data_IF_909390685692
#
_entry.id   IF_909390685692
#
_cell.length_a   1.000
_cell.length_b   1.000
_cell.length_c   1.000
_cell.angle_alpha   90.00
_cell.angle_beta   90.00
_cell.angle_gamma   90.00
#
_symmetry.space_group_name_H-M   'P 1'
#
loop_
_entity.id
_entity.type
_entity.pdbx_description
1 polymer ?
#
# COMPACT_ATOMS: atom_id res chain seq x y z
N UNK A 1 1.33 24.51 -5.18
CA UNK A 1 1.24 24.42 -3.55
C UNK A 1 2.50 23.76 -2.80
N UNK A 2 2.77 24.77 -1.94
CA UNK A 2 4.23 24.27 -0.94
C UNK A 2 3.88 23.36 0.14
N UNK A 3 3.96 22.22 0.11
CA UNK A 3 4.08 21.23 1.01
C UNK A 3 5.20 21.55 2.20
N UNK A 4 4.37 21.40 3.61
CA UNK A 4 5.45 21.10 4.58
C UNK A 4 5.45 20.18 5.90
N UNK A 5 6.12 19.77 6.50
CA UNK A 5 5.70 19.16 7.84
C UNK A 5 4.92 19.19 8.98
N UNK A 6 3.78 20.37 8.30
CA UNK A 6 2.14 20.88 9.15
C UNK A 6 1.33 20.64 7.99
N UNK A 7 1.59 20.61 6.69
CA UNK A 7 0.64 20.06 5.54
C UNK A 7 0.50 18.96 4.78
N UNK A 8 1.08 18.43 5.40
CA UNK A 8 1.38 17.06 4.56
C UNK A 8 0.27 16.27 4.85
N UNK A 9 0.03 15.81 5.74
CA UNK A 9 -0.95 15.29 6.60
C UNK A 9 -2.42 15.48 6.13
N UNK A 10 -2.49 16.64 6.14
CA UNK A 10 -3.76 16.69 5.29
C UNK A 10 -4.01 16.80 3.73
N UNK A 11 -2.67 16.36 2.97
CA UNK A 11 -3.07 15.96 1.27
C UNK A 11 -3.88 14.27 1.86
N UNK A 12 -4.73 14.78 0.64
CA UNK A 12 -5.40 13.47 0.19
C UNK A 12 -4.15 12.25 -0.42
N UNK A 13 -4.89 10.88 0.17
CA UNK A 13 -3.91 9.68 -0.08
C UNK A 13 -3.85 9.29 -1.89
N UNK A 14 -4.96 10.43 -2.72
CA UNK A 14 -4.55 10.23 -4.61
C UNK A 14 -3.33 10.89 -4.47
N UNK A 15 -3.23 11.84 -3.48
CA UNK A 15 -2.16 13.01 -4.20
C UNK A 15 -0.57 12.63 -3.72
N UNK A 16 -0.71 11.30 -3.07
CA UNK A 16 0.44 10.68 -2.82
C UNK A 16 0.50 10.04 -3.46
N UNK A 17 0.16 9.23 -4.22
CA UNK A 17 -0.08 8.37 -5.41
C UNK A 17 0.09 9.42 -6.74
N UNK A 18 0.08 10.56 -6.67
CA UNK A 18 0.11 11.38 -7.88
C UNK A 18 1.28 12.03 -7.76
N UNK A 19 2.11 12.26 -6.68
CA UNK A 19 2.88 13.37 -6.40
C UNK A 19 3.88 12.68 -5.89
N UNK A 20 4.55 11.41 -4.86
CA UNK A 20 5.45 10.89 -4.26
C UNK A 20 6.03 10.02 -5.80
N UNK A 21 5.17 9.25 -6.97
CA UNK A 21 6.31 9.20 -7.51
C UNK A 21 7.08 9.63 -8.47
N UNK A 22 6.30 10.94 -8.55
CA UNK A 22 7.24 11.78 -9.17
C UNK A 22 8.66 11.91 -8.97
N UNK A 23 9.13 12.07 -7.39
CA UNK A 23 11.04 12.44 -7.14
C UNK A 23 11.12 11.27 -8.47
N UNK A 24 10.80 10.01 -8.36
CA UNK A 24 11.68 8.71 -9.72
C UNK A 24 11.35 8.98 -10.94
N UNK A 25 10.13 9.57 -11.43
CA UNK A 25 9.28 9.31 -12.58
C UNK A 25 10.02 9.50 -13.60
N UNK A 26 11.52 10.20 -14.06
CA UNK A 26 12.40 10.46 -14.34
C UNK A 26 12.77 8.99 -15.47
N UNK A 27 13.37 8.30 -13.93
CA UNK A 27 13.94 6.62 -14.10
C UNK A 27 12.48 6.17 -14.23
N UNK A 28 11.49 6.12 -13.51
CA UNK A 28 10.53 4.69 -13.19
C UNK A 28 9.58 4.84 -14.82
N UNK A 29 9.73 5.63 -15.62
CA UNK A 29 9.38 5.35 -16.75
C UNK A 29 9.70 4.08 -17.54
N UNK A 30 11.14 3.95 -17.33
CA UNK A 30 11.86 2.38 -17.70
C UNK A 30 12.14 1.84 -16.85
N UNK A 31 10.99 1.62 -16.07
CA UNK A 31 11.04 0.47 -15.16
C UNK A 31 9.91 -0.74 -15.68
N UNK A 32 9.82 -2.15 -15.43
CA UNK A 32 8.43 -2.31 -15.29
C UNK A 32 7.50 -2.42 -14.58
N UNK A 33 6.28 -2.86 -14.27
CA UNK A 33 5.40 -2.99 -13.18
C UNK A 33 5.82 -3.93 -12.22
N UNK A 34 6.67 -5.00 -12.50
CA UNK A 34 7.19 -5.73 -11.69
C UNK A 34 9.11 -5.60 -11.02
N UNK A 35 9.11 -4.40 -12.10
CA UNK A 35 10.67 -4.18 -11.42
C UNK A 35 9.94 -3.23 -9.88
N UNK A 36 9.04 -2.53 -10.38
CA UNK A 36 8.63 -1.18 -9.17
C UNK A 36 8.10 -2.07 -8.04
N UNK A 37 7.19 -3.40 -8.69
CA UNK A 37 6.71 -4.35 -7.72
C UNK A 37 8.01 -5.25 -6.45
N UNK A 38 9.26 -5.44 -7.38
CA UNK A 38 10.03 -5.66 -6.58
C UNK A 38 10.42 -5.01 -5.41
N UNK A 39 10.81 -3.94 -6.17
CA UNK A 39 11.47 -3.24 -4.66
C UNK A 39 10.30 -2.93 -3.56
N UNK A 40 8.69 -2.98 -4.13
CA UNK A 40 7.67 -3.08 -2.68
C UNK A 40 7.84 -3.82 -2.13
N UNK A 41 8.45 -5.30 -2.45
CA UNK A 41 7.93 -6.27 -1.59
C UNK A 41 10.10 -6.27 -0.92
N UNK A 42 10.88 -6.25 -1.54
CA UNK A 42 11.82 -5.66 -1.08
C UNK A 42 12.23 -4.81 0.23
N UNK A 43 11.48 -3.67 0.49
CA UNK A 43 11.09 -2.48 1.37
C UNK A 43 10.43 -3.19 2.44
N UNK A 44 9.23 -4.12 1.84
CA UNK A 44 8.38 -4.95 2.56
C UNK A 44 8.92 -5.87 3.36
N UNK A 45 9.54 -7.23 3.13
CA UNK A 45 10.67 -8.04 3.52
C UNK A 45 11.61 -6.85 4.74
N UNK A 46 12.00 -5.88 4.18
CA UNK A 46 12.75 -5.23 4.90
C UNK A 46 12.46 -4.39 6.36
N UNK A 47 11.30 -3.84 6.34
CA UNK A 47 9.89 -3.73 7.31
C UNK A 47 10.47 -4.84 8.64
N UNK A 48 9.64 -5.75 7.83
CA UNK A 48 9.36 -7.10 8.65
C UNK A 48 10.40 -7.43 9.43
N UNK A 49 12.31 -7.90 8.53
CA UNK A 49 13.18 -7.51 8.91
C UNK A 49 13.95 -6.80 10.47
N UNK A 50 13.47 -5.35 10.36
CA UNK A 50 13.44 -4.47 11.16
C UNK A 50 12.86 -4.90 12.39
N UNK A 51 11.66 -5.17 11.83
CA UNK A 51 10.75 -5.20 13.43
C UNK A 51 11.56 -6.43 14.40
N UNK A 52 11.35 -7.73 13.27
CA UNK A 52 12.12 -9.05 14.06
C UNK A 52 13.57 -8.94 14.45
N UNK A 53 14.56 -7.75 14.15
CA UNK A 53 15.57 -7.54 14.77
C UNK A 53 15.54 -6.51 15.64
N UNK A 54 14.29 -5.72 16.37
CA UNK A 54 14.06 -4.77 16.97
C UNK A 54 14.88 -3.79 17.00
N UNK A 55 15.22 -3.24 15.70
CA UNK A 55 15.60 -2.13 15.12
C UNK A 55 15.83 -1.00 15.59
N UNK A 56 16.48 -0.08 15.82
CA UNK A 56 16.52 1.43 15.77
C UNK A 56 15.22 1.90 15.07
N UNK A 57 14.18 2.78 15.57
CA UNK A 57 13.50 3.49 14.71
C UNK A 57 13.55 4.30 13.88
N UNK A 58 14.66 5.07 13.77
CA UNK A 58 15.10 5.85 12.25
C UNK A 58 15.37 4.95 11.38
N UNK A 59 15.74 3.94 11.58
CA UNK A 59 15.97 2.22 10.24
C UNK A 59 14.78 2.08 9.87
N UNK A 60 13.81 1.46 10.90
CA UNK A 60 12.47 1.20 10.44
C UNK A 60 11.46 2.32 9.65
N UNK A 61 11.72 3.35 10.46
CA UNK A 61 10.98 4.62 9.58
C UNK A 61 11.47 4.74 8.46
N UNK A 62 12.44 4.69 8.15
CA UNK A 62 13.78 4.15 6.87
C UNK A 62 12.73 3.44 6.12
N UNK A 63 12.86 2.50 6.32
CA UNK A 63 11.86 1.30 5.51
C UNK A 63 10.80 1.15 5.27
N UNK A 64 10.35 2.03 6.13
CA UNK A 64 8.37 2.13 6.15
C UNK A 64 8.02 3.30 4.82
N UNK A 65 9.04 4.38 5.00
CA UNK A 65 9.16 5.51 4.02
C UNK A 65 9.43 4.95 2.63
N UNK A 66 10.36 4.16 2.28
CA UNK A 66 10.70 3.64 1.05
C UNK A 66 9.74 2.69 1.04
N UNK A 67 8.87 1.79 1.12
CA UNK A 67 7.72 0.86 0.81
C UNK A 67 6.66 1.69 0.84
N UNK A 68 6.53 2.99 1.74
CA UNK A 68 5.25 3.70 0.97
C UNK A 68 5.26 4.33 -0.26
N UNK A 69 6.52 4.78 -0.52
CA UNK A 69 6.97 5.40 -1.94
C UNK A 69 6.79 4.41 -3.14
N UNK A 70 7.54 3.02 -3.04
CA UNK A 70 7.38 2.28 -4.09
C UNK A 70 5.99 1.75 -4.10
N UNK A 71 5.32 1.72 -2.96
CA UNK A 71 3.66 1.13 -3.01
C UNK A 71 2.94 2.25 -3.55
N UNK A 72 2.97 3.45 -3.50
CA UNK A 72 2.51 4.37 -4.36
C UNK A 72 2.88 4.53 -5.88
N UNK A 73 4.07 4.25 -5.89
CA UNK A 73 4.81 4.32 -7.64
C UNK A 73 4.27 3.12 -8.51
N UNK A 74 3.85 1.96 -7.61
CA UNK A 74 3.35 0.43 -7.92
C UNK A 74 1.57 0.56 -8.42
N UNK A 75 0.81 1.04 -7.32
CA UNK A 75 -0.33 1.90 -7.95
C UNK A 75 -0.67 2.98 -8.94
N UNK A 76 0.17 3.83 -9.01
CA UNK A 76 0.56 4.83 -9.75
C UNK A 76 0.27 4.04 -11.25
N UNK A 77 1.19 2.94 -11.45
CA UNK A 77 1.78 2.51 -12.54
C UNK A 77 0.73 1.18 -13.04
N UNK A 78 0.23 0.84 -12.25
CA UNK A 78 -0.93 0.07 -12.16
C UNK A 78 -2.71 0.87 -12.32
N UNK A 79 -2.56 1.78 -12.73
CA UNK A 79 -3.90 2.85 -12.43
C UNK A 79 -3.90 2.61 -14.64
N UNK A 80 -5.40 2.61 -14.62
CA UNK A 80 -5.32 3.03 -16.48
C UNK A 80 -6.43 2.14 -17.00
N UNK A 81 -5.96 1.65 -18.24
CA UNK A 81 -7.05 0.38 -19.06
C UNK A 81 -6.28 -0.60 -19.20
N UNK A 82 -6.62 -1.98 -19.26
CA UNK A 82 -6.43 -2.99 -20.08
C UNK A 82 -5.56 -3.26 -20.98
N UNK A 83 -4.81 -3.47 -20.97
CA UNK A 83 -4.48 -3.45 -22.87
C UNK A 83 -3.77 -2.04 -23.09
N UNK A 84 -3.93 -1.17 -22.03
CA UNK A 84 -3.57 0.05 -22.59
C UNK A 84 -1.70 0.55 -21.98
N UNK A 85 -0.67 0.72 -23.13
CA UNK A 85 0.66 0.93 -22.43
C UNK A 85 0.61 2.51 -22.17
N UNK A 86 1.40 2.50 -20.76
CA UNK A 86 1.47 3.43 -20.09
C UNK A 86 2.89 4.28 -20.31
N UNK A 87 4.07 3.61 -20.32
CA UNK A 87 5.15 3.99 -20.73
C UNK A 87 5.51 2.90 -22.09
N UNK A 88 7.30 2.95 -22.34
CA UNK A 88 7.59 2.03 -23.31
C UNK A 88 8.16 0.98 -22.71
N UNK A 89 8.76 0.71 -21.86
CA UNK A 89 9.04 0.20 -21.26
C UNK A 89 8.10 -1.63 -20.24
N UNK A 90 7.07 -1.20 -20.85
CA UNK A 90 6.10 -2.26 -20.61
C UNK A 90 5.64 -3.45 -21.82
N UNK A 91 6.26 -4.51 -21.44
CA UNK A 91 5.39 -5.85 -22.46
C UNK A 91 4.06 -5.51 -22.35
N UNK A 92 4.05 -6.37 -23.37
CA UNK A 92 2.26 -6.76 -24.47
C UNK A 92 2.11 -7.35 -22.51
N UNK A 93 2.16 -8.46 -21.99
CA UNK A 93 1.71 -8.93 -20.96
C UNK A 93 1.08 -7.69 -19.58
N UNK A 94 2.42 -6.78 -19.54
CA UNK A 94 1.92 -5.97 -18.36
C UNK A 94 0.64 -4.85 -18.52
N UNK A 95 0.31 -5.20 -19.86
CA UNK A 95 -0.37 -4.38 -20.31
C UNK A 95 -2.02 -4.89 -19.68
N UNK A 96 -2.01 -6.08 -19.02
CA UNK A 96 -3.10 -6.58 -18.69
C UNK A 96 -3.44 -6.33 -17.21
N UNK A 97 -2.03 -6.16 -16.68
CA UNK A 97 -2.22 -5.90 -15.43
C UNK A 97 -2.64 -4.28 -14.75
N UNK A 98 -4.12 -4.34 -14.63
CA UNK A 98 -4.58 -2.86 -14.16
C UNK A 98 -5.01 -2.71 -13.08
N UNK A 99 -5.11 -1.71 -12.63
CA UNK A 99 -6.31 -1.42 -11.96
C UNK A 99 -7.55 -0.20 -12.18
N UNK A 100 -8.74 0.29 -11.90
CA UNK A 100 -9.96 0.90 -12.39
C UNK A 100 -9.91 2.30 -11.64
N UNK A 101 -9.82 1.58 -10.14
CA UNK A 101 -10.58 2.56 -9.08
C UNK A 101 -9.32 3.71 -8.59
N UNK A 102 -9.45 4.86 -8.16
CA UNK A 102 -8.12 5.25 -7.63
C UNK A 102 -8.12 4.91 -6.16
N UNK A 103 -6.73 5.68 -5.65
CA UNK A 103 -6.39 4.56 -4.36
C UNK A 103 -7.28 5.00 -2.87
N UNK A 104 -7.59 5.93 -2.81
CA UNK A 104 -8.72 6.21 -1.59
C UNK A 104 -9.94 5.27 -2.43
N UNK A 105 -10.66 5.03 -3.56
CA UNK A 105 -11.43 4.49 -3.63
C UNK A 105 -11.40 2.60 -3.56
N UNK A 106 -10.38 2.32 -4.17
CA UNK A 106 -9.99 1.06 -4.04
C UNK A 106 -10.05 0.76 -2.22
N UNK A 107 -9.70 1.21 -1.37
CA UNK A 107 -9.41 0.89 -0.12
C UNK A 107 -10.63 1.40 0.79
N UNK A 108 -11.63 2.16 -0.11
CA UNK A 108 -13.36 2.93 0.72
C UNK A 108 -13.65 1.93 0.26
N UNK A 109 -13.67 1.05 -0.57
CA UNK A 109 -14.40 0.07 -1.42
C UNK A 109 -14.60 -1.49 -0.69
N UNK A 110 -13.12 -1.24 0.28
CA UNK A 110 -13.18 -2.68 0.92
C UNK A 110 -12.95 -1.91 2.26
N UNK A 111 -12.81 -1.03 2.89
CA UNK A 111 -13.15 -0.64 4.18
C UNK A 111 -13.94 0.68 4.27
N UNK A 112 -15.10 0.52 4.25
CA UNK A 112 -15.92 1.70 4.59
C UNK A 112 -16.12 2.18 5.76
N UNK A 113 -15.27 2.43 6.59
CA UNK A 113 -15.16 2.51 8.14
C UNK A 113 -15.96 1.47 8.64
N UNK A 114 -15.29 0.20 7.94
CA UNK A 114 -15.80 -1.27 8.98
C UNK A 114 -14.63 -2.05 8.03
N UNK A 115 -14.24 -3.64 8.85
CA UNK A 115 -13.65 -4.55 8.25
C UNK A 115 -14.59 -4.95 7.70
N UNK A 116 -13.72 -5.88 5.79
CA UNK A 116 -14.87 -6.15 5.03
C UNK A 116 -15.54 -7.33 6.02
N UNK A 117 -14.56 -8.24 6.78
CA UNK A 117 -15.39 -9.69 7.19
C UNK A 117 -16.20 -9.70 8.10
N UNK A 118 -15.92 -8.37 8.80
CA UNK A 118 -16.90 -8.24 10.23
C UNK A 118 -18.24 -7.46 9.60
N UNK A 119 -17.92 -6.89 8.48
CA UNK A 119 -19.65 -6.86 7.75
C UNK A 119 -20.46 -7.41 7.36
N UNK A 120 -19.95 -8.52 6.32
CA UNK A 120 -20.02 -9.58 6.15
C UNK A 120 -21.26 -10.53 6.98
N UNK A 121 -20.10 -11.29 8.01
CA UNK A 121 -20.81 -11.76 9.24
C UNK A 121 -21.80 -10.61 10.04
N UNK A 122 -21.94 -9.78 9.97
CA UNK A 122 -22.98 -8.27 10.91
C UNK A 122 -23.86 -8.41 9.90
N UNK A 123 -23.83 -8.29 8.72
CA UNK A 123 -24.96 -7.97 7.84
C UNK A 123 -25.83 -9.28 7.64
N UNK A 124 -25.13 -10.37 7.88
CA UNK A 124 -25.55 -12.02 7.80
C UNK A 124 -26.81 -12.44 8.86
N UNK A 125 -26.08 -11.82 10.33
CA UNK A 125 -26.81 -12.13 11.87
C UNK A 125 -27.81 -10.36 11.19
N UNK A 126 -28.52 -9.70 10.41
CA UNK A 126 -29.01 -8.90 11.13
C UNK A 126 -28.66 -7.46 11.65
N UNK A 127 -27.50 -7.71 11.99
CA UNK A 127 -27.35 -6.59 13.16
C UNK A 127 -28.07 -5.30 12.93
N UNK A 128 -28.20 -4.22 13.62
CA UNK A 128 -28.69 -3.16 13.39
C UNK A 128 -27.37 -2.19 12.53
N UNK A 129 -27.96 -1.53 11.71
CA UNK A 129 -26.78 -0.79 10.96
C UNK A 129 -25.62 0.44 12.15
N UNK A 130 -26.43 0.94 12.95
CA UNK A 130 -25.35 1.36 14.66
C UNK A 130 -23.85 0.53 14.83
N UNK A 131 -24.66 -0.90 14.83
CA UNK A 131 -23.57 -1.55 15.58
C UNK A 131 -22.62 -2.27 14.13
N UNK A 132 -22.99 -2.15 13.11
CA UNK A 132 -22.29 -2.52 11.62
C UNK A 132 -20.85 -2.08 11.67
N UNK A 133 -20.70 -0.98 12.10
CA UNK A 133 -19.52 0.12 12.01
C UNK A 133 -18.62 0.06 13.21
N UNK A 134 -18.54 -1.07 14.34
CA UNK A 134 -18.26 -1.07 15.28
C UNK A 134 -17.15 -1.87 15.06
N UNK A 135 -15.73 -1.86 16.21
CA UNK A 135 -14.39 -1.82 16.10
C UNK A 135 -14.54 -3.39 15.32
N UNK A 136 -13.30 -3.62 14.82
CA UNK A 136 -13.04 -5.22 14.56
C UNK A 136 -12.69 -6.25 15.08
N UNK A 137 -13.40 -7.64 15.20
CA UNK A 137 -13.78 -8.50 16.05
C UNK A 137 -13.28 -9.55 15.90
N UNK A 138 -12.67 -10.01 14.58
CA UNK A 138 -12.63 -11.04 13.99
C UNK A 138 -12.00 -12.44 14.54
N UNK A 139 -10.72 -11.69 15.40
CA UNK A 139 -9.84 -12.82 15.95
C UNK A 139 -11.10 -13.38 17.06
N UNK A 140 -12.17 -12.88 17.26
CA UNK A 140 -13.10 -13.75 18.41
C UNK A 140 -13.82 -14.53 17.50
N UNK A 141 -13.92 -14.92 16.48
CA UNK A 141 -15.07 -15.87 15.42
C UNK A 141 -14.23 -16.71 14.95
N UNK A 142 -15.30 -17.72 14.65
CA UNK A 142 -14.19 -18.88 13.81
C UNK A 142 -14.40 -18.82 12.48
N UNK A 143 -13.53 -18.81 11.99
CA UNK A 143 -12.87 -18.58 10.29
C UNK A 143 -14.21 -19.15 9.46
N UNK A 144 -13.97 -18.08 8.18
CA UNK A 144 -15.31 -18.02 7.40
C UNK A 144 -15.18 -19.65 6.56
N UNK A 145 -15.53 -19.90 6.37
CA UNK A 145 -15.75 -21.26 5.65
C UNK A 145 -16.71 -21.29 4.39
N UNK A 146 -17.95 -20.27 4.59
CA UNK A 146 -18.47 -19.82 3.40
C UNK A 146 -17.56 -19.64 2.01
N UNK A 147 -18.52 -20.70 1.17
CA UNK A 147 -17.91 -20.97 -0.52
C UNK A 147 -17.67 -19.38 -1.26
N UNK A 148 -16.89 -20.01 -2.26
CA UNK A 148 -16.34 -18.28 -3.18
C UNK A 148 -17.63 -17.70 -3.74
N UNK A 149 -18.86 -18.17 -3.59
CA UNK A 149 -20.14 -17.24 -4.50
C UNK A 149 -21.19 -16.23 -2.74
N UNK A 150 -20.98 -16.94 -1.85
CA UNK A 150 -21.58 -16.19 -0.53
C UNK A 150 -20.16 -15.02 -0.86
N UNK A 151 -19.01 -15.04 -0.45
CA UNK A 151 -18.08 -14.22 -0.70
C UNK A 151 -17.78 -13.29 -1.56
N UNK A 152 -18.46 -13.75 -3.06
CA UNK A 152 -18.80 -12.46 -4.21
C UNK A 152 -20.45 -11.84 -3.95
N UNK A 153 -20.89 -12.41 -3.10
CA UNK A 153 -22.10 -11.63 -2.91
C UNK A 153 -21.74 -10.62 -1.81
N UNK A 154 -21.09 -10.98 -0.41
CA UNK A 154 -20.41 -9.78 0.47
C UNK A 154 -19.51 -8.85 0.06
N UNK A 155 -18.96 -9.01 -1.04
CA UNK A 155 -17.88 -7.79 -1.84
C UNK A 155 -19.04 -7.25 -2.85
N UNK A 156 -20.03 -7.70 -3.20
CA UNK A 156 -20.89 -6.79 -3.72
C UNK A 156 -21.89 -5.71 -2.94
N UNK A 157 -22.60 -6.56 -1.75
CA UNK A 157 -23.07 -5.89 -0.93
C UNK A 157 -22.09 -4.95 0.23
N UNK A 158 -20.96 -5.04 0.45
CA UNK A 158 -20.13 -4.15 0.45
C UNK A 158 -19.57 -2.92 0.46
N UNK A 159 -19.67 -3.60 -1.19
CA UNK A 159 -19.34 -2.13 -2.48
C UNK A 159 -20.56 -1.11 -2.47
N UNK A 160 -22.15 -1.83 -2.72
CA UNK A 160 -23.38 -0.63 -2.45
C UNK A 160 -23.10 -0.07 -1.20
N UNK A 161 -22.76 -0.86 0.23
CA UNK A 161 -22.98 -0.22 1.33
C UNK A 161 -21.87 1.36 0.74
N UNK A 162 -20.22 1.12 0.31
CA UNK A 162 -19.47 1.95 0.66
C UNK A 162 -19.76 3.08 -0.06
N UNK A 163 -20.61 2.89 -1.26
CA UNK A 163 -21.54 3.90 -1.83
C UNK A 163 -22.42 4.68 -1.12
N UNK A 164 -23.27 3.94 -0.51
CA UNK A 164 -24.49 5.25 0.53
C UNK A 164 -23.91 5.58 1.35
N UNK A 165 -22.64 4.99 2.48
CA UNK A 165 -21.99 5.76 3.04
C UNK A 165 -21.03 7.05 2.77
N UNK A 166 -20.72 7.32 1.15
CA UNK A 166 -19.52 8.05 0.73
C UNK A 166 -18.79 8.77 1.34
N UNK A 167 -20.12 9.78 1.88
CA UNK A 167 -19.73 11.01 2.09
C UNK A 167 -19.16 10.74 3.56
N UNK A 168 -18.83 9.53 4.40
CA UNK A 168 -18.09 9.41 5.32
C UNK A 168 -16.46 8.36 5.25
N UNK A 169 -16.43 9.07 3.36
CA UNK A 169 -14.68 8.37 3.02
C UNK A 169 -13.80 9.76 4.05
N UNK A 170 -12.70 8.97 4.52
CA UNK A 170 -11.72 9.96 4.66
C UNK A 170 -10.98 10.95 3.78
N UNK A 171 -10.40 12.49 4.15
CA UNK A 171 -10.25 13.16 3.07
C UNK A 171 -8.37 13.42 2.83
N UNK A 172 -8.01 12.82 3.69
CA UNK A 172 -6.60 12.93 3.96
C UNK A 172 -5.80 11.80 4.44
N UNK A 173 -4.63 11.53 3.84
CA UNK A 173 -3.80 10.10 4.48
C UNK A 173 -4.11 10.36 5.89
N UNK A 174 -3.61 10.95 6.98
CA UNK A 174 -3.78 10.72 8.37
C UNK A 174 -5.08 10.53 9.22
N UNK A 175 -6.56 10.98 8.16
CA UNK A 175 -7.88 10.60 8.54
C UNK A 175 -8.12 9.14 8.07
N UNK A 176 -7.52 8.58 7.08
CA UNK A 176 -7.14 7.38 6.87
C UNK A 176 -6.26 6.35 7.98
N UNK A 177 -5.38 6.95 7.91
CA UNK A 177 -4.78 6.51 9.33
C UNK A 177 -5.35 5.93 10.34
N UNK A 178 -6.80 7.20 10.97
CA UNK A 178 -7.38 7.20 11.60
C UNK A 178 -8.33 6.21 11.84
N UNK A 179 -8.88 6.69 10.68
CA UNK A 179 -9.78 5.24 10.59
C UNK A 179 -9.47 3.84 10.61
N UNK A 180 -8.23 3.30 10.09
CA UNK A 180 -7.70 1.99 10.26
C UNK A 180 -7.44 1.59 12.32
N UNK A 181 -7.06 2.82 12.64
CA UNK A 181 -6.60 2.91 13.72
C UNK A 181 -8.50 2.38 14.45
N UNK A 182 -8.98 3.01 14.23
CA UNK A 182 -10.52 2.79 14.69
C UNK A 182 -11.18 1.15 14.80
N UNK A 183 -10.95 0.86 13.01
CA UNK A 183 -11.22 -0.46 13.13
C UNK A 183 -10.58 -1.39 13.43
N UNK A 184 -9.00 -1.21 13.68
CA UNK A 184 -8.54 -2.04 13.76
C UNK A 184 -7.98 -1.72 15.63
N UNK A 185 -8.84 -0.97 16.40
CA UNK A 185 -7.86 -0.73 17.72
C UNK A 185 -7.32 -1.96 18.57
N UNK A 186 -8.42 -2.96 18.69
CA UNK A 186 -8.32 -4.31 19.72
C UNK A 186 -7.43 -5.10 19.05
N UNK A 187 -7.19 -5.42 17.67
CA UNK A 187 -6.19 -6.40 16.92
C UNK A 187 -4.63 -5.45 16.93
N UNK A 188 -4.57 -3.83 17.42
CA UNK A 188 -3.25 -3.17 17.10
C UNK A 188 -2.59 -3.46 18.55
N UNK A 189 -3.97 -3.56 19.84
CA UNK A 189 -3.73 -4.03 20.80
C UNK A 189 -2.76 -4.85 21.31
N UNK A 190 -3.27 -6.14 20.90
CA UNK A 190 -3.26 -7.60 20.96
C UNK A 190 -2.28 -8.44 20.52
N UNK A 191 -2.20 -8.03 18.89
CA UNK A 191 -0.93 -8.23 17.96
C UNK A 191 0.38 -7.90 18.23
N UNK A 192 1.45 -8.69 18.35
CA UNK A 192 2.86 -7.89 18.43
C UNK A 192 3.25 -7.70 17.42
N UNK A 193 4.16 -6.49 17.37
CA UNK A 193 4.33 -5.91 15.97
C UNK A 193 5.09 -6.38 14.91
N UNK A 194 5.74 -7.85 15.01
CA UNK A 194 6.06 -8.96 14.48
C UNK A 194 5.04 -9.70 13.94
N UNK A 195 3.93 -9.79 14.33
CA UNK A 195 2.22 -10.35 13.74
C UNK A 195 1.93 -9.40 12.72
N UNK A 196 2.02 -8.40 13.00
CA UNK A 196 1.66 -6.99 12.03
C UNK A 196 2.36 -6.60 10.75
N UNK A 197 3.75 -7.19 10.91
CA UNK A 197 4.65 -7.18 10.32
C UNK A 197 4.61 -8.43 9.31
N UNK A 198 4.34 -9.41 9.75
CA UNK A 198 3.74 -10.88 8.89
C UNK A 198 2.28 -10.33 8.10
N UNK A 199 1.38 -9.94 8.58
CA UNK A 199 0.31 -9.38 7.89
C UNK A 199 0.38 -8.79 6.79
N UNK A 200 1.42 -7.78 7.16
CA UNK A 200 1.54 -6.80 6.01
C UNK A 200 2.78 -7.78 4.57
N UNK A 201 3.19 -8.13 5.17
CA UNK A 201 4.09 -9.65 4.08
C UNK A 201 3.36 -10.59 3.37
N UNK A 202 2.20 -10.84 4.11
CA UNK A 202 1.28 -11.98 3.54
C UNK A 202 0.32 -11.07 2.47
N UNK A 203 -0.33 -9.92 2.71
CA UNK A 203 -0.98 -9.17 1.37
C UNK A 203 0.24 -9.33 0.52
N UNK A 204 1.02 -8.16 0.73
CA UNK A 204 1.78 -8.12 -0.68
C UNK A 204 2.07 -9.35 -1.43
N UNK A 205 2.16 -10.39 -0.68
CA UNK A 205 2.42 -11.64 -1.49
C UNK A 205 0.91 -11.22 -2.31
N UNK A 206 -0.10 -11.73 -1.35
CA UNK A 206 -1.12 -12.05 -2.23
C UNK A 206 -1.49 -10.41 -3.08
N UNK A 207 -1.20 -9.51 -3.16
CA UNK A 207 -1.10 -8.58 -4.09
C UNK A 207 -0.19 -9.08 -5.26
N UNK A 208 0.89 -9.70 -5.34
CA UNK A 208 2.08 -10.78 -6.41
C UNK A 208 0.97 -11.62 -7.09
N UNK A 209 0.57 -12.96 -6.29
CA UNK A 209 -0.57 -13.16 -6.85
C UNK A 209 -1.51 -13.01 -7.31
N UNK A 210 -2.56 -12.19 -7.28
CA UNK A 210 -3.45 -11.24 -7.68
C UNK A 210 -2.86 -10.25 -8.87
N UNK A 211 -1.58 -9.97 -8.97
CA UNK A 211 -0.78 -9.69 -10.61
C UNK A 211 -0.82 -10.64 -11.44
N UNK A 212 0.00 -11.73 -10.80
CA UNK A 212 0.26 -12.75 -11.50
C UNK A 212 -0.79 -13.54 -11.68
N UNK A 213 -2.04 -14.08 -11.38
CA UNK A 213 -3.20 -13.72 -12.07
C UNK A 213 -4.29 -13.17 -12.98
N UNK A 214 -3.71 -12.15 -13.18
CA UNK A 214 -4.42 -10.79 -14.41
C UNK A 214 -3.71 -11.66 -16.01
N UNK A 215 -2.92 -12.48 -15.81
CA UNK A 215 -1.94 -13.46 -17.30
C UNK A 215 -1.91 -14.57 -16.87
N UNK A 216 -1.99 -15.23 -15.85
CA UNK A 216 -1.58 -16.64 -15.74
C UNK A 216 -3.02 -17.11 -15.51
N UNK A 217 -3.55 -18.41 -15.87
CA UNK A 217 -4.70 -18.94 -15.45
C UNK A 217 -4.76 -20.76 -15.99
N UNK A 218 -5.52 -21.34 -15.17
CA UNK A 218 -5.94 -22.49 -15.71
C UNK A 218 -7.05 -22.23 -16.73
N UNK A 219 -7.43 -23.03 -17.86
CA UNK A 219 -8.27 -22.92 -18.82
C UNK A 219 -9.41 -23.26 -18.26
N UNK A 220 -9.90 -24.15 -17.32
CA UNK A 220 -10.92 -24.83 -16.67
C UNK A 220 -11.75 -23.51 -15.38
N UNK A 221 -11.00 -22.66 -14.99
CA UNK A 221 -10.48 -22.02 -14.36
C UNK A 221 -11.42 -19.99 -14.83
N UNK A 222 -11.11 -20.02 -16.48
CA UNK A 222 -10.98 -18.97 -16.87
C UNK A 222 -12.81 -18.97 -17.19
N UNK A 223 -13.49 -17.79 -16.99
CA UNK A 223 -14.64 -17.31 -17.43
C UNK A 223 -15.03 -16.54 -18.40
N UNK A 224 -15.75 -16.99 -19.40
CA UNK A 224 -15.84 -15.30 -20.20
C UNK A 224 -16.50 -14.28 -19.22
N UNK A 225 -16.04 -12.97 -19.46
CA UNK A 225 -16.24 -12.24 -18.65
C UNK A 225 -15.78 -11.98 -17.61
N UNK A 226 -14.55 -12.66 -17.53
CA UNK A 226 -13.83 -12.77 -15.66
C UNK A 226 -12.65 -11.59 -15.24
N UNK A 227 -12.86 -10.94 -16.13
CA UNK A 227 -11.44 -9.53 -16.16
C UNK A 227 -12.03 -8.93 -14.73
N UNK A 228 -13.21 -8.80 -14.63
CA UNK A 228 -13.94 -8.15 -13.19
C UNK A 228 -13.60 -9.02 -11.97
N UNK A 229 -13.15 -10.08 -12.04
CA UNK A 229 -13.08 -11.03 -10.36
C UNK A 229 -11.57 -10.53 -10.08
N UNK A 230 -10.82 -11.02 -11.20
CA UNK A 230 -9.28 -10.82 -11.17
C UNK A 230 -9.25 -9.33 -11.18
N UNK A 231 -9.78 -8.53 -11.60
CA UNK A 231 -9.54 -7.00 -11.33
C UNK A 231 -10.00 -6.65 -9.65
N UNK A 232 -11.05 -7.22 -9.48
CA UNK A 232 -11.61 -6.86 -8.00
C UNK A 232 -10.71 -7.44 -6.94
N UNK A 233 -9.84 -8.82 -7.13
CA UNK A 233 -9.19 -9.22 -6.46
C UNK A 233 -7.99 -8.32 -6.38
N UNK A 234 -7.60 -8.05 -7.52
CA UNK A 234 -5.83 -7.09 -7.05
C UNK A 234 -6.50 -5.47 -6.23
N UNK A 235 -7.51 -5.45 -6.94
CA UNK A 235 -7.79 -3.73 -6.26
C UNK A 235 -7.85 -4.42 -4.51
N UNK A 236 -8.96 -5.14 -4.35
CA UNK A 236 -9.12 -5.92 -2.70
C UNK A 236 -7.82 -5.88 -2.09
N UNK A 237 -6.65 -6.22 -2.38
CA UNK A 237 -5.26 -7.06 -2.10
C UNK A 237 -4.43 -5.92 -1.85
N UNK A 238 -4.72 -5.12 -3.03
CA UNK A 238 -4.09 -3.45 -2.86
C UNK A 238 -4.38 -3.23 -1.28
N UNK A 239 -5.38 -2.91 -1.37
CA UNK A 239 -6.31 -2.24 -0.22
C UNK A 239 -6.14 -2.76 1.14
N UNK A 240 -5.73 -4.27 1.25
CA UNK A 240 -5.46 -4.66 2.66
C UNK A 240 -3.83 -4.37 2.40
N UNK A 241 -3.28 -4.75 1.95
CA UNK A 241 -2.04 -4.66 2.05
C UNK A 241 -1.27 -2.59 2.98
N UNK A 242 -2.55 -1.84 1.99
CA UNK A 242 -2.30 -1.20 2.51
C UNK A 242 -3.02 -0.43 4.02
N UNK A 243 -4.22 -1.51 4.31
CA UNK A 243 -4.78 -1.11 5.64
C UNK A 243 -3.80 -1.60 6.49
N UNK A 244 -2.71 -3.09 6.30
CA UNK A 244 -1.85 -3.19 7.49
C UNK A 244 -0.56 -1.90 7.05
N UNK A 245 -0.37 -1.32 6.44
CA UNK A 245 0.64 -0.12 6.23
C UNK A 245 -0.06 0.78 7.63
N UNK A 246 -1.14 1.02 7.05
CA UNK A 246 -1.60 1.94 8.52
C UNK A 246 -1.72 1.77 9.94
N UNK A 247 -2.26 -0.06 9.81
CA UNK A 247 -2.22 -0.67 11.34
C UNK A 247 -0.82 -0.82 11.83
N UNK A 248 0.09 -0.89 10.87
CA UNK A 248 1.35 -0.72 11.28
C UNK A 248 2.31 0.75 12.15
N UNK A 249 1.83 1.77 11.43
CA UNK A 249 2.45 2.65 11.77
C UNK A 249 1.37 3.44 13.35
N UNK A 250 0.43 2.60 13.18
CA UNK A 250 -0.20 2.99 14.74
C UNK A 250 0.02 1.79 16.02
N UNK A 251 0.38 0.63 15.52
CA UNK A 251 1.03 -0.44 16.46
C UNK A 251 2.43 0.65 16.77
N UNK A 252 2.97 0.83 16.11
CA UNK A 252 4.49 1.82 16.37
C UNK A 252 4.17 2.79 17.28
N UNK A 253 3.20 3.59 17.26
CA UNK A 253 2.85 4.25 18.09
C UNK A 253 2.41 3.76 19.52
N UNK A 254 1.15 3.16 19.70
CA UNK A 254 0.96 2.73 20.71
C UNK A 254 1.79 2.38 21.65
N UNK A 255 3.06 1.18 20.88
CA UNK A 255 4.21 1.07 21.80
C UNK A 255 5.12 2.41 22.33
N UNK A 256 5.50 3.25 21.44
CA UNK A 256 6.07 4.36 21.82
C UNK A 256 5.27 5.02 23.53
N UNK A 257 4.11 4.72 23.22
CA UNK A 257 3.45 4.94 24.66
C UNK A 257 3.40 3.96 25.91
N UNK A 258 3.70 2.60 26.01
CA UNK A 258 4.42 1.62 26.84
C UNK A 258 5.79 1.90 27.03
N UNK A 259 6.37 2.11 26.68
CA UNK A 259 8.02 2.41 26.91
C UNK A 259 7.96 3.30 28.12
N UNK A 260 8.65 2.68 29.22
CA UNK A 260 8.48 3.55 30.80
C UNK A 260 9.56 4.95 30.56
N UNK A 261 10.88 4.66 29.11
CA UNK A 261 11.91 6.00 29.00
C UNK A 261 11.43 7.11 28.56
N UNK A 262 10.34 7.39 28.51
CA UNK A 262 9.84 8.76 28.27
C UNK A 262 9.67 10.03 29.01
N UNK A 263 10.16 9.45 30.53
CA UNK A 263 10.00 10.18 31.62
C UNK A 263 10.63 11.72 31.74
N UNK A 264 11.71 11.78 30.50
CA UNK A 264 12.09 13.02 30.60
C UNK A 264 12.38 13.98 29.35
N UNK A 265 11.15 13.70 28.36
CA UNK A 265 10.94 14.18 27.19
C UNK A 265 10.11 15.44 27.67
N UNK A 266 9.79 16.32 26.63
CA UNK A 266 8.92 17.38 26.88
C UNK A 266 7.46 16.62 26.55
N UNK A 267 6.27 17.43 27.50
CA UNK A 267 5.07 16.64 27.83
C UNK A 267 4.25 16.66 26.03
N UNK A 268 4.76 17.59 25.43
CA UNK A 268 4.08 17.86 23.77
C UNK A 268 4.94 16.71 22.78
N UNK A 269 6.15 16.21 23.29
CA UNK A 269 6.68 15.50 22.34
C UNK A 269 6.41 13.83 22.52
N UNK A 270 6.23 13.69 23.75
CA UNK A 270 5.53 12.38 24.47
C UNK A 270 4.39 12.27 23.50
N UNK A 271 3.28 12.83 23.66
CA UNK A 271 1.76 13.23 22.82
C UNK A 271 1.88 13.15 21.15
N UNK A 272 2.99 13.32 20.63
CA UNK A 272 3.16 13.28 19.41
C UNK A 272 2.83 11.99 18.51
N UNK A 273 1.78 11.90 17.98
CA UNK A 273 1.76 10.69 17.34
C UNK A 273 2.81 10.54 16.11
N UNK A 274 3.28 9.78 15.49
CA UNK A 274 3.76 9.53 14.37
C UNK A 274 2.74 9.42 13.47
N UNK A 275 2.77 9.67 12.13
CA UNK A 275 2.14 9.56 10.70
C UNK A 275 2.54 8.77 10.06
N UNK A 276 2.25 8.11 9.14
CA UNK A 276 2.56 7.81 7.36
C UNK A 276 2.96 9.24 6.78
N UNK A 277 2.33 9.89 7.15
CA UNK A 277 2.29 11.09 6.66
C UNK A 277 4.19 11.65 6.70
N UNK A 278 4.18 11.93 7.77
CA UNK A 278 5.21 12.31 9.00
C UNK A 278 6.53 11.43 8.43
N UNK A 279 6.03 9.73 8.39
CA UNK A 279 7.54 9.09 7.79
C UNK A 279 7.80 9.36 6.68
N UNK A 280 6.83 9.79 5.51
CA UNK A 280 7.17 9.99 4.15
C UNK A 280 8.04 11.31 4.05
N UNK A 281 7.03 12.38 4.76
CA UNK A 281 8.13 13.61 4.74
C UNK A 281 9.13 13.75 5.39
N UNK A 282 9.74 12.94 6.31
CA UNK A 282 10.73 12.73 7.09
C UNK A 282 11.80 12.52 6.04
N UNK A 283 11.96 11.18 5.25
CA UNK A 283 12.82 10.65 4.63
C UNK A 283 12.82 11.16 3.02
N UNK A 284 11.56 11.99 2.08
CA UNK A 284 11.37 12.39 0.99
C UNK A 284 11.14 13.56 0.88
N UNK A 285 10.98 14.33 2.00
CA UNK A 285 9.82 15.99 1.89
C UNK A 285 11.08 16.96 2.89
N UNK A 286 11.42 18.18 1.93
CA UNK A 286 11.63 19.27 2.13
C UNK A 286 11.12 20.39 2.64
N UNK A 287 11.24 21.19 3.93
CA UNK A 287 10.86 21.96 4.20
C UNK A 287 11.27 23.64 3.71
N UNK A 288 12.10 23.58 3.15
CA UNK A 288 13.06 24.32 2.47
C UNK A 288 12.63 24.60 0.76
N UNK A 289 12.70 23.50 -0.17
CA UNK A 289 12.17 23.42 -1.26
C UNK A 289 10.28 23.09 -0.97
N UNK A 290 9.48 23.21 0.01
CA UNK A 290 8.25 23.45 0.12
C UNK A 290 8.15 21.98 -0.35
N UNK A 291 8.55 20.80 -0.54
CA UNK A 291 8.32 19.81 -1.54
C UNK A 291 8.64 18.43 -1.64
N UNK A 292 8.53 17.59 -1.84
CA UNK A 292 9.58 16.27 -2.28
C UNK A 292 10.21 16.32 -2.83
N UNK A 293 11.30 15.02 -2.34
CA UNK A 293 12.33 15.35 -3.47
C UNK A 293 12.91 14.34 -2.96
N UNK A 294 14.15 13.72 -3.81
CA UNK A 294 15.10 12.50 -4.10
C UNK A 294 16.35 12.53 -2.88
N UNK A 295 16.21 11.91 -1.89
CA UNK A 295 17.16 12.08 -0.49
C UNK A 295 18.75 12.01 -0.78
N UNK A 296 19.06 11.50 -2.10
CA UNK A 296 20.28 11.21 -2.31
C UNK A 296 21.34 12.75 -3.40
N UNK A 297 20.20 12.92 -4.29
CA UNK A 297 20.34 14.56 -5.42
C UNK A 297 19.85 15.45 -4.47
N UNK A 298 18.92 15.69 -3.88
CA UNK A 298 18.15 16.75 -3.00
C UNK A 298 17.31 17.40 -4.38
N UNK A 299 17.38 16.93 -5.05
CA UNK A 299 15.95 17.55 -6.26
C UNK A 299 14.73 16.51 -6.10
N UNK A 300 13.57 17.72 -6.42
CA UNK A 300 12.53 17.23 -6.84
C UNK A 300 11.89 15.92 -7.77
N UNK A 301 13.12 15.96 -8.75
CA UNK A 301 13.01 14.89 -9.95
C UNK A 301 14.25 14.48 -9.88
N UNK A 302 14.41 13.34 -9.40
CA UNK A 302 15.33 12.71 -9.28
C UNK A 302 16.55 13.10 -10.37
N UNK A 303 17.96 13.15 -10.37
CA UNK A 303 18.50 13.50 -11.29
C UNK A 303 19.79 12.23 -11.22
N UNK A 304 20.18 11.52 -9.89
CA UNK A 304 21.06 10.34 -10.16
C UNK A 304 21.15 9.66 -10.95
N UNK A 305 22.40 9.17 -11.38
CA UNK A 305 23.23 8.48 -12.43
C UNK A 305 22.57 6.83 -12.27
N UNK A 306 21.36 6.74 -12.38
CA UNK A 306 20.38 5.34 -12.36
C UNK A 306 20.08 4.65 -13.11
N UNK A 307 20.99 3.53 -13.99
CA UNK A 307 20.92 2.66 -15.34
C UNK A 307 19.67 1.47 -14.72
N UNK A 308 18.79 1.59 -15.78
CA UNK A 308 18.21 0.65 -15.94
C UNK A 308 18.13 -0.66 -17.02
N UNK A 309 18.07 -1.70 -16.95
CA UNK A 309 18.08 -2.65 -18.21
C UNK A 309 16.19 -2.70 -18.46
N UNK A 310 15.78 -2.28 -19.17
CA UNK A 310 14.46 -2.63 -19.77
C UNK A 310 14.19 -3.80 -20.05
N UNK A 311 12.90 -4.21 -19.60
CA UNK A 311 12.54 -5.78 -19.67
C UNK A 311 12.20 -6.31 -21.30
N UNK A 312 12.04 -4.99 -21.53
CA UNK A 312 11.74 -4.96 -23.38
C UNK A 312 12.85 -4.97 -24.04
N UNK A 313 14.17 -4.84 -24.07
CA UNK A 313 15.08 -5.07 -24.45
C UNK A 313 15.76 -6.61 -24.76
N UNK A 314 16.00 -6.87 -25.78
CA UNK A 314 16.61 -8.32 -26.45
C UNK A 314 17.77 -8.99 -25.28
N UNK A 315 17.70 -9.98 -25.17
CA UNK A 315 18.58 -10.77 -24.49
C UNK A 315 20.06 -10.32 -24.92
N UNK A 316 20.35 -10.38 -26.22
CA UNK A 316 21.60 -10.21 -27.06
C UNK A 316 21.87 -8.48 -26.50
N UNK A 317 20.78 -7.50 -26.80
CA UNK A 317 21.19 -6.52 -26.18
C UNK A 317 21.86 -6.14 -24.95
N UNK A 318 21.35 -6.63 -24.18
CA UNK A 318 21.78 -7.36 -22.64
C UNK A 318 23.33 -7.17 -22.45
N UNK A 319 23.47 -9.02 -22.91
CA UNK A 319 24.72 -9.67 -23.25
C UNK A 319 25.50 -8.67 -23.61
N UNK A 320 25.31 -8.00 -24.95
CA UNK A 320 26.60 -6.96 -25.98
C UNK A 320 26.47 -6.05 -25.21
N UNK A 321 25.95 -5.97 -23.83
CA UNK A 321 26.59 -4.84 -22.72
C UNK A 321 27.16 -5.05 -21.34
N UNK A 322 27.03 -6.29 -21.18
CA UNK A 322 27.27 -7.11 -19.76
C UNK A 322 28.58 -7.67 -20.27
N UNK A 323 28.69 -7.96 -21.52
CA UNK A 323 30.14 -8.89 -21.68
C UNK A 323 31.42 -7.79 -21.90
N UNK A 324 32.56 -8.17 -21.27
CA UNK A 324 33.28 -7.38 -21.27
C UNK A 324 34.14 -7.06 -22.55
N UNK A 325 33.90 -6.00 -22.86
CA UNK A 325 34.56 -5.70 -24.62
C UNK A 325 36.03 -5.85 -24.22
N UNK A 326 36.83 -7.11 -24.78
CA UNK A 326 37.90 -7.45 -24.76
C UNK A 326 38.85 -7.73 -23.56
N UNK A 327 38.74 -8.49 -22.84
CA UNK A 327 40.10 -9.34 -22.84
C UNK A 327 39.98 -10.39 -23.60
N UNK A 328 40.71 -9.87 -25.03
CA UNK A 328 41.87 -10.72 -25.76
C UNK A 328 43.00 -10.88 -25.41
#
# INVERSE_FOLDING_TARGET
>A
MKYSRATVGRMQLDDYVRIVPQIYGKHDRHRSIWDVWCHTLHHGAAVAERIRKEAPADKLFAEIGDLALWLFTAVQKLSGKPGKRKSPAESSIETLVRIQSTCSDLVWHRYPGVCHLCYARRTASKVPGAKLLGPCDCFEQESDRRGKAAKRADLKALHRFSKSVRSRKPSSIDEWQAMFGAIFEKNIERLSPTEIGFHLLEELGEVSDAMARMYSYVESNFRLGEPNWRQARLEDQIADALSWLFALVRKLNAMKFSNRELKHRDQAERTAQVTLSEIIWRRYGSDDLGAFRCPSCNSQVCSCPLVFVPGTHSVNDLLQRFTPRGIF
#
